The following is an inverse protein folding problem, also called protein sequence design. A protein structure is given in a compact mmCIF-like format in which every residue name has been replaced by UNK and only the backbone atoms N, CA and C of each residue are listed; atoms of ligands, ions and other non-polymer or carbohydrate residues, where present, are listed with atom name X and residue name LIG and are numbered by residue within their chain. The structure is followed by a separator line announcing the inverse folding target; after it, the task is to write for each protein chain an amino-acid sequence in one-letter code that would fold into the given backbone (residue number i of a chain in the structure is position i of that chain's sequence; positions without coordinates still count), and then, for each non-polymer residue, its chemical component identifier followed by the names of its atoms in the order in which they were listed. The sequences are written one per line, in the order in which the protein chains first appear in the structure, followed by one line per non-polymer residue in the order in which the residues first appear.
data_IF_164155370366
#
_entry.id   IF_164155370366
#
_cell.length_a   1.000
_cell.length_b   1.000
_cell.length_c   1.000
_cell.angle_alpha   90.00
_cell.angle_beta   90.00
_cell.angle_gamma   90.00
#
_symmetry.space_group_name_H-M   'P 1'
#
loop_
_entity.id
_entity.type
_entity.pdbx_description
1 polymer ?
#
# COMPACT_ATOMS: atom_id res chain seq x y z
N UNK A 1 26.97 7.46 -54.87
CA UNK A 1 25.89 7.36 -54.21
C UNK A 1 25.82 6.87 -52.49
N UNK A 2 25.20 7.77 -51.72
CA UNK A 2 25.55 7.55 -50.35
C UNK A 2 23.78 6.96 -49.96
N UNK A 3 24.28 6.17 -49.39
CA UNK A 3 22.96 5.08 -48.52
C UNK A 3 22.21 5.89 -47.30
N UNK A 4 20.73 6.56 -47.96
CA UNK A 4 19.90 7.12 -47.18
C UNK A 4 19.50 6.40 -45.71
N UNK A 5 19.62 4.90 -45.67
CA UNK A 5 19.58 3.69 -44.60
C UNK A 5 19.93 3.70 -43.50
N UNK A 6 21.72 4.55 -44.25
CA UNK A 6 23.11 4.28 -43.01
C UNK A 6 22.52 5.08 -41.75
N UNK A 7 21.72 6.04 -41.38
CA UNK A 7 21.41 7.03 -40.62
C UNK A 7 20.20 6.57 -39.35
N UNK A 8 19.13 5.01 -39.85
CA UNK A 8 18.52 4.70 -38.81
C UNK A 8 18.97 3.86 -37.96
N UNK A 9 20.11 3.15 -38.55
CA UNK A 9 20.84 2.59 -37.46
C UNK A 9 21.75 2.93 -36.58
N UNK A 10 21.52 3.89 -36.33
CA UNK A 10 22.84 4.73 -35.53
C UNK A 10 21.77 4.96 -33.84
N UNK A 11 20.83 4.99 -33.66
CA UNK A 11 19.45 5.18 -33.09
C UNK A 11 20.03 4.14 -32.29
N UNK A 12 20.88 3.75 -31.75
CA UNK A 12 20.98 2.71 -29.95
C UNK A 12 19.80 3.05 -29.53
N UNK A 13 19.34 2.23 -28.44
CA UNK A 13 18.53 2.27 -27.78
C UNK A 13 18.90 3.26 -26.34
N UNK A 14 17.98 4.60 -26.53
CA UNK A 14 18.03 5.84 -25.71
C UNK A 14 18.25 5.08 -24.33
N UNK A 15 19.44 5.71 -23.88
CA UNK A 15 20.10 5.49 -22.59
C UNK A 15 18.54 6.05 -21.55
N UNK A 16 17.84 4.70 -21.83
CA UNK A 16 16.86 5.78 -20.40
C UNK A 16 17.66 5.08 -19.21
N UNK A 17 17.73 6.23 -18.68
CA UNK A 17 18.58 6.95 -17.29
C UNK A 17 18.01 5.49 -16.31
N UNK A 18 19.43 4.28 -16.43
CA UNK A 18 19.09 3.46 -15.58
C UNK A 18 18.74 4.10 -13.97
N UNK A 19 18.17 4.35 -13.39
CA UNK A 19 18.12 4.40 -11.74
C UNK A 19 19.49 4.37 -11.69
N UNK A 20 20.05 5.25 -10.95
CA UNK A 20 21.06 4.95 -10.09
C UNK A 20 20.98 3.81 -9.32
N UNK A 21 22.00 3.11 -8.91
CA UNK A 21 22.11 1.64 -7.64
C UNK A 21 21.92 2.38 -6.12
N UNK A 22 21.80 3.75 -6.23
CA UNK A 22 21.21 3.86 -4.71
C UNK A 22 19.59 4.17 -4.72
N UNK A 23 19.51 4.50 -6.34
CA UNK A 23 17.65 4.37 -5.92
C UNK A 23 16.90 3.38 -6.04
N UNK A 24 17.90 2.19 -7.07
CA UNK A 24 17.49 0.87 -7.07
C UNK A 24 17.19 0.39 -5.19
N UNK A 25 18.47 0.56 -4.40
CA UNK A 25 18.21 0.27 -3.15
C UNK A 25 16.98 0.91 -2.14
N UNK A 26 16.96 2.74 -2.69
CA UNK A 26 15.98 3.48 -1.61
C UNK A 26 14.72 2.58 -1.83
N UNK A 27 14.20 2.35 -3.43
CA UNK A 27 12.81 1.62 -3.59
C UNK A 27 12.65 0.29 -2.98
N UNK A 28 13.63 -0.61 -2.52
CA UNK A 28 13.45 -2.09 -2.29
C UNK A 28 13.62 -2.01 -0.48
N UNK A 29 14.16 -0.52 -0.14
CA UNK A 29 14.13 -0.55 1.28
C UNK A 29 12.89 -0.06 1.91
N UNK A 30 11.80 1.10 1.36
CA UNK A 30 10.57 1.63 1.34
C UNK A 30 9.58 0.41 0.55
N UNK A 31 9.61 -0.71 -0.32
CA UNK A 31 8.96 -1.50 -0.05
C UNK A 31 9.32 -2.74 0.86
N UNK A 32 10.02 -2.65 1.39
CA UNK A 32 10.56 -3.78 2.81
C UNK A 32 9.93 -2.89 3.93
N UNK A 33 10.15 -2.20 4.16
CA UNK A 33 9.39 -1.43 5.40
C UNK A 33 7.43 -1.27 4.87
N UNK A 34 7.30 -1.02 3.93
CA UNK A 34 5.41 -1.00 3.38
C UNK A 34 4.91 -2.55 4.09
N UNK A 35 5.71 -3.25 3.42
CA UNK A 35 5.55 -5.15 3.66
C UNK A 35 5.64 -5.13 5.33
N UNK A 36 6.85 -4.60 5.62
CA UNK A 36 6.34 -4.78 7.49
C UNK A 36 5.55 -4.39 8.30
N UNK A 37 5.16 -2.93 7.61
CA UNK A 37 4.03 -2.23 8.48
C UNK A 37 3.13 -3.16 8.29
N UNK A 38 2.68 -3.24 6.97
CA UNK A 38 1.53 -4.20 6.78
C UNK A 38 1.46 -5.33 7.80
N UNK A 39 2.47 -6.15 7.78
CA UNK A 39 2.39 -7.55 8.25
C UNK A 39 2.12 -7.46 10.05
N UNK A 40 2.72 -5.99 10.46
CA UNK A 40 2.77 -5.61 11.86
C UNK A 40 1.71 -5.20 12.31
N UNK A 41 0.87 -4.26 11.42
CA UNK A 41 -0.54 -4.28 11.45
C UNK A 41 -1.31 -5.18 11.82
N UNK A 42 -1.35 -6.20 10.30
CA UNK A 42 -2.19 -7.19 10.97
C UNK A 42 -1.91 -7.90 12.60
N UNK A 43 -1.03 -8.59 12.53
CA UNK A 43 -0.53 -9.11 13.87
C UNK A 43 -1.15 -8.35 15.07
N UNK A 44 -0.16 -7.02 15.17
CA UNK A 44 -0.87 -6.08 16.27
C UNK A 44 -2.42 -6.59 16.46
N UNK A 45 -3.44 -6.42 15.23
CA UNK A 45 -4.75 -6.47 15.62
C UNK A 45 -5.16 -7.57 16.04
N UNK A 46 -4.42 -8.92 16.26
CA UNK A 46 -5.02 -9.81 16.62
C UNK A 46 -4.72 -10.22 17.73
N UNK A 47 -3.22 -9.63 17.99
CA UNK A 47 -3.22 -9.96 19.78
C UNK A 47 -3.68 -8.44 20.13
N UNK A 48 -4.34 -7.35 20.08
CA UNK A 48 -4.92 -6.68 20.22
C UNK A 48 -6.49 -7.40 20.49
N UNK A 49 -7.33 -7.86 20.11
CA UNK A 49 -8.57 -8.30 19.91
C UNK A 49 -8.86 -8.64 21.59
N UNK A 50 -8.44 -9.29 22.46
CA UNK A 50 -8.83 -9.52 23.62
C UNK A 50 -8.90 -8.38 24.32
N UNK A 51 -7.93 -7.34 24.48
CA UNK A 51 -8.02 -6.14 25.12
C UNK A 51 -9.18 -5.11 24.51
N UNK A 52 -9.25 -5.39 23.02
CA UNK A 52 -10.66 -4.41 22.76
C UNK A 52 -11.84 -4.87 22.89
N UNK A 53 -11.81 -6.53 23.13
CA UNK A 53 -12.98 -6.82 23.78
C UNK A 53 -13.55 -6.14 25.34
N UNK A 54 -12.86 -6.40 26.46
CA UNK A 54 -12.63 -5.27 27.37
C UNK A 54 -12.77 -4.23 27.51
N UNK A 55 -12.17 -3.33 26.51
CA UNK A 55 -12.43 -1.79 26.61
C UNK A 55 -13.39 -1.47 25.99
N UNK A 56 -13.97 -2.28 24.70
CA UNK A 56 -15.77 -1.72 24.33
C UNK A 56 -16.31 -2.03 24.66
N UNK A 57 -16.31 -3.34 25.58
CA UNK A 57 -17.70 -4.01 26.32
C UNK A 57 -18.22 -5.16 25.14
N UNK A 58 -17.74 -5.08 24.16
CA UNK A 58 -18.18 -6.10 22.91
C UNK A 58 -17.68 -7.68 22.77
N UNK A 59 -18.86 -8.46 22.50
CA UNK A 59 -18.64 -9.57 21.88
C UNK A 59 -17.72 -9.97 20.87
N UNK A 60 -16.57 -11.12 20.87
CA UNK A 60 -16.00 -11.68 19.75
C UNK A 60 -16.31 -11.09 18.60
N UNK A 61 -17.93 -11.83 18.33
CA UNK A 61 -18.14 -11.48 16.67
C UNK A 61 -18.23 -10.17 16.39
N UNK A 62 -18.46 -9.29 17.23
CA UNK A 62 -18.32 -7.77 17.31
C UNK A 62 -17.12 -7.22 16.92
N UNK A 63 -16.14 -7.57 17.17
CA UNK A 63 -14.75 -7.09 16.92
C UNK A 63 -13.97 -7.62 15.99
N UNK A 64 -14.42 -9.01 15.78
CA UNK A 64 -13.85 -9.26 14.21
C UNK A 64 -14.45 -8.50 13.50
N UNK A 65 -15.38 -7.77 13.53
CA UNK A 65 -15.49 -6.84 12.15
C UNK A 65 -14.15 -6.10 12.17
N UNK A 66 -13.99 -5.60 12.99
CA UNK A 66 -13.14 -4.67 12.37
C UNK A 66 -10.98 -5.16 11.78
N UNK A 67 -10.75 -6.42 11.93
CA UNK A 67 -10.61 -7.08 11.12
C UNK A 67 -10.91 -7.03 9.53
N UNK A 68 -12.11 -7.91 9.48
CA UNK A 68 -13.18 -8.31 8.21
C UNK A 68 -13.11 -6.47 7.45
N UNK A 69 -13.62 -5.98 7.77
CA UNK A 69 -13.93 -4.43 7.42
C UNK A 69 -11.97 -4.09 6.67
N UNK A 70 -11.19 -4.28 7.74
CA UNK A 70 -10.42 -4.14 6.87
C UNK A 70 -9.62 -4.76 5.62
N UNK A 71 -9.98 -5.66 6.06
CA UNK A 71 -9.50 -7.06 5.08
C UNK A 71 -10.02 -7.02 3.49
N UNK A 72 -11.52 -6.57 3.50
CA UNK A 72 -12.49 -6.40 2.64
C UNK A 72 -11.83 -5.41 1.80
N UNK A 73 -11.77 -3.95 2.60
CA UNK A 73 -11.28 -2.60 1.62
C UNK A 73 -10.12 -2.99 1.04
N UNK A 74 -8.96 -3.81 1.60
CA UNK A 74 -7.86 -4.25 1.15
C UNK A 74 -7.90 -5.02 -0.41
N UNK A 75 -8.72 -5.66 -0.35
CA UNK A 75 -8.73 -6.70 -1.31
C UNK A 75 -9.34 -6.25 -2.68
N UNK A 76 -10.62 -4.71 -2.35
CA UNK A 76 -10.90 -4.39 -2.97
C UNK A 76 -10.08 -3.07 -3.40
N UNK A 77 -9.21 -2.55 -3.21
CA UNK A 77 -8.28 -1.86 -3.23
C UNK A 77 -7.25 -2.73 -4.06
N UNK A 78 -6.45 -3.98 -3.99
CA UNK A 78 -5.85 -4.71 -4.51
C UNK A 78 -6.30 -4.95 -5.46
N UNK A 79 -7.50 -4.88 -6.04
CA UNK A 79 -7.87 -5.50 -7.42
C UNK A 79 -8.07 -3.91 -8.44
N UNK A 80 -8.67 -3.16 -7.53
CA UNK A 80 -8.52 -1.70 -8.53
C UNK A 80 -7.08 -0.90 -8.18
N UNK A 81 -5.85 -1.47 -7.93
CA UNK A 81 -4.82 -0.99 -7.68
C UNK A 81 -4.38 -1.04 -9.14
N UNK A 82 -4.62 -1.63 -9.92
CA UNK A 82 -3.82 -1.64 -11.78
C UNK A 82 -4.45 -0.82 -12.24
N UNK A 83 -5.77 -0.20 -12.58
CA UNK A 83 -6.63 0.81 -12.82
C UNK A 83 -6.33 2.08 -12.12
N UNK A 84 -6.08 2.54 -10.94
CA UNK A 84 -5.87 3.37 -9.93
C UNK A 84 -4.20 4.05 -10.93
N UNK A 85 -2.78 3.13 -10.84
CA UNK A 85 -1.35 2.81 -11.46
C UNK A 85 -1.53 3.53 -12.80
N UNK A 86 -2.55 3.52 -13.91
CA UNK A 86 -2.50 4.22 -14.75
C UNK A 86 -3.29 5.33 -14.93
N UNK A 87 -4.10 5.76 -13.95
CA UNK A 87 -4.41 7.17 -13.98
C UNK A 87 -3.53 8.49 -12.88
N UNK A 88 -3.04 7.83 -11.89
CA UNK A 88 -2.74 8.60 -10.86
C UNK A 88 -1.05 8.50 -11.33
N UNK A 89 -0.32 7.35 -11.75
CA UNK A 89 0.83 6.82 -12.33
C UNK A 89 1.29 6.23 -10.61
N UNK A 90 2.56 5.08 -10.81
CA UNK A 90 3.01 4.28 -9.33
C UNK A 90 3.38 5.20 -8.65
N UNK A 91 4.49 5.98 -8.61
CA UNK A 91 4.79 6.96 -7.71
C UNK A 91 3.45 7.68 -6.65
N UNK A 92 2.87 8.18 -7.11
CA UNK A 92 1.91 9.22 -7.24
C UNK A 92 1.20 8.41 -5.86
N UNK A 93 0.74 7.34 -6.59
CA UNK A 93 -0.43 5.93 -5.42
C UNK A 93 -0.08 5.59 -4.16
N UNK A 94 1.82 5.11 -4.58
CA UNK A 94 2.56 4.47 -3.72
C UNK A 94 2.84 5.24 -2.49
N UNK A 95 2.96 6.70 -2.73
CA UNK A 95 2.73 8.01 -1.73
C UNK A 95 1.75 8.11 -1.33
N UNK A 96 0.89 8.36 -1.69
CA UNK A 96 -0.63 8.38 -1.79
C UNK A 96 -1.15 7.33 -0.26
N UNK A 97 -0.79 6.03 -0.67
CA UNK A 97 -1.48 5.24 -0.03
C UNK A 97 -0.62 4.54 1.47
N UNK A 98 0.96 5.21 1.06
CA UNK A 98 1.81 5.10 2.55
C UNK A 98 1.34 6.40 3.28
N UNK A 99 0.44 7.72 3.13
CA UNK A 99 0.38 8.71 3.76
C UNK A 99 -1.20 8.35 4.84
N UNK A 100 -2.49 7.73 4.13
CA UNK A 100 -3.25 7.20 4.13
C UNK A 100 -3.41 5.91 4.72
N UNK A 101 -2.61 5.24 5.18
CA UNK A 101 -2.35 4.25 5.69
C UNK A 101 -2.01 4.72 7.15
N UNK A 102 -0.84 5.41 7.25
CA UNK A 102 -0.22 6.01 8.28
C UNK A 102 -1.19 6.82 8.95
N UNK A 103 -2.31 7.58 7.95
CA UNK A 103 -2.92 8.39 9.06
C UNK A 103 -4.70 7.52 9.55
N UNK A 104 -4.82 6.08 8.67
CA UNK A 104 -5.61 5.60 9.60
C UNK A 104 -5.45 5.00 10.54
N UNK A 105 -3.96 4.54 10.89
CA UNK A 105 -3.26 3.66 11.68
C UNK A 105 -3.39 4.48 13.19
N UNK A 106 -2.94 5.85 13.02
CA UNK A 106 -3.07 6.88 13.85
C UNK A 106 -4.53 6.90 14.29
N UNK A 107 -5.71 7.02 13.75
CA UNK A 107 -6.77 7.53 13.65
C UNK A 107 -7.07 5.98 14.11
N UNK A 108 -7.05 5.07 13.99
CA UNK A 108 -7.68 3.78 14.83
C UNK A 108 -7.09 3.92 16.30
N UNK A 109 -6.06 3.83 16.74
CA UNK A 109 -5.19 4.02 17.76
C UNK A 109 -5.95 5.16 18.84
N UNK A 110 -6.28 6.25 18.26
CA UNK A 110 -6.99 7.23 18.79
C UNK A 110 -8.56 6.94 18.87
N UNK A 111 -8.99 5.67 18.57
CA UNK A 111 -10.82 5.58 18.43
C UNK A 111 -11.06 5.39 19.60
N UNK A 112 -12.33 6.05 20.24
CA UNK A 112 -13.00 5.64 21.36
C UNK A 112 -14.07 4.86 21.33
N UNK A 113 -14.72 4.72 20.42
CA UNK A 113 -15.70 3.58 19.77
C UNK A 113 -15.70 2.59 18.64
N UNK A 114 -15.97 1.43 19.15
CA UNK A 114 -16.13 0.61 17.95
C UNK A 114 -16.21 0.79 16.30
N UNK A 115 -16.95 1.40 16.83
CA UNK A 115 -17.86 2.25 15.05
C UNK A 115 -16.43 3.27 14.80
N UNK A 116 -16.49 3.77 15.08
CA UNK A 116 -15.04 4.88 14.41
C UNK A 116 -13.73 3.60 14.30
N UNK A 117 -13.60 3.06 15.41
CA UNK A 117 -12.29 2.04 14.80
C UNK A 117 -12.72 1.34 13.73
N UNK A 118 -13.80 0.79 13.05
CA UNK A 118 -14.49 0.27 12.04
C UNK A 118 -13.72 1.04 10.84
N UNK A 119 -14.05 2.21 11.15
CA UNK A 119 -14.66 3.34 10.08
C UNK A 119 -12.90 3.61 9.40
N UNK A 120 -12.22 3.68 10.68
CA UNK A 120 -10.56 3.98 10.32
C UNK A 120 -9.60 2.60 9.97
N UNK A 121 -10.10 1.39 10.17
CA UNK A 121 -9.53 0.31 9.35
C UNK A 121 -10.13 0.40 7.82
N UNK A 122 -11.13 0.67 7.52
CA UNK A 122 -11.27 0.66 6.40
C UNK A 122 -10.71 1.48 5.15
N UNK A 123 -10.82 3.15 5.99
CA UNK A 123 -9.44 4.16 5.91
C UNK A 123 -8.30 3.52 5.15
N UNK A 124 -7.40 2.86 6.51
CA UNK A 124 -6.43 1.91 6.64
C UNK A 124 -6.35 0.86 5.51
N UNK A 125 -7.05 -0.14 5.03
CA UNK A 125 -7.39 -0.83 4.27
C UNK A 125 -7.21 -0.31 3.17
N UNK A 126 -7.64 0.73 2.81
CA UNK A 126 -7.62 1.45 1.40
C UNK A 126 -6.81 2.00 1.13
N UNK A 127 -5.41 2.11 1.90
CA UNK A 127 -4.27 2.74 2.08
C UNK A 127 -3.27 1.72 1.73
N UNK A 128 -3.33 0.22 2.68
CA UNK A 128 -2.37 -1.04 2.77
C UNK A 128 -2.89 -1.78 1.63
N UNK A 129 -4.05 -1.98 0.89
CA UNK A 129 -4.02 -2.44 0.08
C UNK A 129 -3.39 -2.26 -1.71
N UNK A 130 -3.09 -0.89 -1.57
CA UNK A 130 -2.48 -0.60 -2.82
C UNK A 130 -0.84 -0.25 -2.52
N UNK A 131 -0.26 -0.61 -1.36
CA UNK A 131 0.91 -0.44 -1.65
C UNK A 131 1.54 -2.26 -1.94
N UNK A 132 1.12 -3.39 -1.91
CA UNK A 132 1.48 -4.16 -2.37
C UNK A 132 1.59 -4.11 -3.97
N UNK A 133 0.70 -3.84 -4.63
CA UNK A 133 0.86 -4.02 -5.78
C UNK A 133 1.66 -3.51 -6.19
N UNK A 134 1.96 -1.47 -6.29
CA UNK A 134 2.52 -0.06 -6.63
C UNK A 134 3.77 -0.74 -5.74
N UNK A 135 4.60 -1.39 -4.95
CA UNK A 135 5.70 -1.91 -4.74
C UNK A 135 6.21 -3.19 -5.70
N UNK A 136 5.75 -3.91 -5.98
CA UNK A 136 6.07 -4.92 -6.93
C UNK A 136 5.94 -4.14 -8.13
N UNK A 137 4.92 -3.03 -8.55
CA UNK A 137 5.28 -2.45 -9.74
C UNK A 137 6.40 -1.44 -9.89
N UNK A 138 7.00 -1.31 -8.92
CA UNK A 138 8.15 0.10 -8.78
C UNK A 138 9.55 -1.03 -8.89
N UNK A 139 9.67 -2.31 -8.31
CA UNK A 139 10.21 -3.18 -8.03
C UNK A 139 11.08 -3.65 -9.67
N UNK A 140 10.26 -4.25 -10.73
CA UNK A 140 10.30 -4.07 -12.13
C UNK A 140 10.71 -3.07 -12.84
#
# INVERSE_FOLDING_TARGET
MANPNARVLSRGPSADSEPTSAGKWLVALSVMIGTFLSVMDATVVNVAMPHMMGSFGQDLLTITWVSTAYSIAEIIMITMSAWMTTLLGRKRLFLASMVLFTVGSILAGTSKTLTQMIFYRVVQGIGGGSLMPCSQAIAR
#
